data_IF_752634477240
#
_entry.id   IF_752634477240
#
_cell.length_a   1.000
_cell.length_b   1.000
_cell.length_c   1.000
_cell.angle_alpha   90.00
_cell.angle_beta   90.00
_cell.angle_gamma   90.00
#
_symmetry.space_group_name_H-M   'P 1'
#
loop_
_entity.id
_entity.type
_entity.pdbx_description
1 polymer ?
#
# COMPACT_ATOMS: atom_id res chain seq x y z
N UNK A 1 28.44 -5.84 45.67
CA UNK A 1 28.37 -6.67 44.83
C UNK A 1 27.58 -5.88 44.08
N UNK A 2 28.10 -4.74 42.94
CA UNK A 2 28.12 -3.61 42.74
C UNK A 2 27.07 -3.99 40.99
N UNK A 3 25.68 -3.85 40.87
CA UNK A 3 25.23 -4.72 39.35
C UNK A 3 25.82 -2.94 38.41
N UNK A 4 26.36 -3.27 37.85
CA UNK A 4 26.83 -2.22 36.40
C UNK A 4 25.46 -2.01 36.25
N UNK A 5 24.83 -0.79 35.92
CA UNK A 5 23.91 0.02 34.43
C UNK A 5 24.92 0.22 33.35
N UNK A 6 24.33 -0.93 32.94
CA UNK A 6 24.68 -1.19 31.03
C UNK A 6 24.27 0.66 30.35
N UNK A 7 24.66 1.46 30.51
CA UNK A 7 23.90 2.87 29.73
C UNK A 7 23.79 1.81 28.18
N UNK A 8 22.77 1.86 27.69
CA UNK A 8 21.93 2.04 26.07
C UNK A 8 22.68 3.09 25.71
N UNK A 9 23.42 2.69 24.56
CA UNK A 9 24.13 3.98 23.94
C UNK A 9 22.84 4.52 22.92
N UNK A 10 22.38 5.66 22.65
CA UNK A 10 21.60 6.07 21.48
C UNK A 10 21.60 5.64 20.57
N UNK A 11 20.66 5.19 20.09
CA UNK A 11 21.04 4.58 19.02
C UNK A 11 20.43 5.81 18.31
N UNK A 12 21.59 6.22 16.92
CA UNK A 12 21.58 7.15 15.65
C UNK A 12 20.62 6.80 15.08
N UNK A 13 19.44 7.09 15.13
CA UNK A 13 17.67 7.35 14.44
C UNK A 13 18.25 7.49 12.83
N UNK A 14 18.23 6.58 11.83
CA UNK A 14 18.54 6.87 10.36
C UNK A 14 17.97 8.19 9.87
N UNK A 15 18.73 8.80 9.07
CA UNK A 15 17.81 10.17 8.43
C UNK A 15 16.59 9.46 7.94
N UNK A 16 15.60 10.23 7.74
CA UNK A 16 14.43 10.29 7.53
C UNK A 16 14.91 10.46 5.89
N UNK A 17 14.00 9.61 4.47
CA UNK A 17 14.40 9.96 3.54
C UNK A 17 13.15 8.80 2.35
N UNK A 18 13.05 9.39 1.20
CA UNK A 18 12.06 8.92 0.49
C UNK A 18 12.80 7.57 -0.07
N UNK A 19 13.90 7.73 -0.22
CA UNK A 19 14.24 6.48 -1.03
C UNK A 19 14.57 5.08 -0.13
N UNK A 20 13.79 5.41 0.84
CA UNK A 20 14.09 4.22 1.47
C UNK A 20 12.71 3.29 1.38
N UNK A 21 11.60 4.07 0.78
CA UNK A 21 10.43 3.37 0.46
C UNK A 21 10.58 2.87 -0.67
N UNK A 22 9.75 1.72 -0.94
CA UNK A 22 10.14 1.07 -1.98
C UNK A 22 8.57 1.13 -2.85
N UNK A 23 8.35 2.02 -3.65
CA UNK A 23 7.23 2.32 -4.24
C UNK A 23 7.59 1.87 -5.98
N UNK A 24 6.19 1.06 -6.14
CA UNK A 24 6.56 0.31 -7.28
C UNK A 24 5.21 0.47 -7.84
N UNK A 25 5.16 0.35 -9.37
CA UNK A 25 4.14 0.44 -10.28
C UNK A 25 3.44 -1.07 -10.19
N UNK A 26 2.19 -1.05 -9.53
CA UNK A 26 1.54 -2.16 -9.36
C UNK A 26 0.07 -2.31 -10.49
N UNK A 27 -0.41 -3.40 -10.64
CA UNK A 27 -1.42 -3.78 -11.49
C UNK A 27 -2.47 -4.43 -10.93
N UNK A 28 -3.56 -3.92 -10.72
CA UNK A 28 -4.63 -4.64 -10.03
C UNK A 28 -5.02 -5.46 -10.95
N UNK A 29 -5.04 -7.25 -10.67
CA UNK A 29 -5.40 -8.07 -10.82
C UNK A 29 -7.35 -8.27 -10.83
N UNK A 30 -7.00 -8.41 -9.71
CA UNK A 30 -8.58 -8.35 -8.83
C UNK A 30 -8.88 -7.55 -7.94
N UNK A 31 -10.23 -6.89 -7.38
CA UNK A 31 -10.66 -6.14 -6.53
C UNK A 31 -12.00 -7.37 -5.82
N UNK A 32 -12.44 -6.75 -4.88
CA UNK A 32 -13.92 -7.20 -4.16
C UNK A 32 -13.92 -6.82 -2.91
N UNK A 33 -15.45 -6.77 -2.23
CA UNK A 33 -15.68 -5.92 -1.45
C UNK A 33 -15.37 -7.07 -0.19
N UNK A 34 -14.65 -6.42 0.90
CA UNK A 34 -14.39 -7.39 1.91
C UNK A 34 -14.85 -7.69 2.28
N UNK A 35 -15.26 -9.36 2.67
CA UNK A 35 -16.86 -9.88 3.60
C UNK A 35 -16.74 -9.96 4.68
N UNK A 36 -16.05 -9.37 5.56
CA UNK A 36 -16.52 -8.57 7.00
C UNK A 36 -16.35 -7.24 7.27
N UNK A 37 -16.15 -6.48 5.72
CA UNK A 37 -16.20 -4.73 6.31
C UNK A 37 -16.74 -4.09 4.89
N UNK A 38 -17.41 -3.38 5.21
CA UNK A 38 -18.43 -2.68 4.41
C UNK A 38 -17.50 -1.69 3.99
N UNK A 39 -16.23 -0.97 4.36
CA UNK A 39 -15.65 0.10 3.90
C UNK A 39 -13.95 -0.46 3.32
N UNK A 40 -14.24 -1.99 2.81
CA UNK A 40 -12.54 -2.33 2.59
C UNK A 40 -13.05 -3.08 1.22
N UNK A 41 -12.29 -2.36 0.45
CA UNK A 41 -11.61 -3.36 -0.43
C UNK A 41 -10.65 -4.55 -0.49
N UNK A 42 -10.22 -6.10 -0.95
CA UNK A 42 -9.50 -6.62 -1.24
C UNK A 42 -9.43 -6.90 -2.12
N UNK A 43 -7.82 -6.59 -2.80
CA UNK A 43 -7.15 -6.14 -4.42
C UNK A 43 -6.20 -7.65 -4.44
N UNK A 44 -6.05 -8.09 -5.24
CA UNK A 44 -4.72 -8.55 -5.75
C UNK A 44 -4.19 -8.13 -6.47
N UNK A 45 -2.96 -7.07 -6.18
CA UNK A 45 -1.74 -6.74 -6.93
C UNK A 45 -0.78 -6.94 -7.50
N UNK A 46 -0.52 -7.26 -8.84
CA UNK A 46 0.84 -7.55 -9.72
C UNK A 46 1.99 -6.21 -9.42
N UNK A 47 2.54 -7.12 -8.10
CA UNK A 47 3.77 -5.75 -8.49
C UNK A 47 4.83 -5.77 -9.09
N UNK A 48 5.30 -6.32 -9.88
CA UNK A 48 5.83 -6.97 -11.06
C UNK A 48 7.00 -8.23 -11.18
N UNK A 49 7.38 -8.64 -11.83
CA UNK A 49 8.27 -10.62 -11.50
C UNK A 49 7.22 -11.62 -11.49
N UNK A 50 6.06 -11.13 -11.83
CA UNK A 50 5.04 -12.17 -11.66
C UNK A 50 4.55 -12.38 -9.90
N UNK A 51 5.28 -11.46 -8.84
CA UNK A 51 4.73 -11.00 -7.50
C UNK A 51 3.08 -10.79 -7.63
N UNK A 52 2.11 -11.41 -6.91
CA UNK A 52 1.22 -10.54 -6.88
C UNK A 52 0.94 -10.67 -5.06
N UNK A 53 0.50 -9.85 -5.07
CA UNK A 53 0.04 -9.06 -3.72
C UNK A 53 -1.25 -8.88 -3.13
N UNK A 54 -1.65 -9.67 -1.73
CA UNK A 54 -3.35 -9.28 -1.25
C UNK A 54 -2.89 -7.85 -0.83
N UNK A 55 -3.81 -6.92 -1.15
CA UNK A 55 -3.99 -5.56 -0.52
C UNK A 55 -5.36 -5.05 -0.11
N UNK A 56 -5.67 -4.73 0.91
CA UNK A 56 -6.70 -4.31 1.52
C UNK A 56 -6.44 -2.72 1.65
N UNK A 57 -7.37 -1.94 0.80
CA UNK A 57 -7.69 -0.53 1.04
C UNK A 57 -9.24 -0.45 1.48
N UNK A 58 -9.42 0.96 2.02
CA UNK A 58 -10.07 1.90 2.45
C UNK A 58 -11.14 2.45 1.46
N UNK A 59 -10.75 2.36 0.30
CA UNK A 59 -11.52 3.29 -1.09
C UNK A 59 -13.01 2.35 -1.40
N UNK A 60 -13.80 1.92 -0.61
CA UNK A 60 -14.98 1.53 -1.03
C UNK A 60 -16.32 2.93 -1.01
N UNK A 61 -16.29 3.99 -0.26
CA UNK A 61 -16.72 4.73 0.10
C UNK A 61 -16.18 6.71 -0.91
N UNK A 62 -15.14 5.99 -1.73
CA UNK A 62 -14.90 7.02 -2.60
C UNK A 62 -14.59 6.55 -4.09
N UNK A 63 -14.11 4.93 -4.24
CA UNK A 63 -14.09 4.49 -5.79
C UNK A 63 -15.05 3.05 -5.88
N UNK A 64 -15.55 3.52 -6.63
CA UNK A 64 -16.73 2.24 -6.94
C UNK A 64 -15.58 0.95 -7.63
N UNK A 65 -16.27 -0.34 -7.42
CA UNK A 65 -15.38 -1.32 -8.07
C UNK A 65 -15.48 -1.20 -9.37
N UNK A 66 -16.42 -0.62 -10.25
CA UNK A 66 -16.50 -0.98 -11.40
C UNK A 66 -15.22 -0.20 -11.90
N UNK A 67 -14.66 0.93 -11.43
CA UNK A 67 -13.61 2.21 -12.29
C UNK A 67 -12.43 1.25 -11.48
N UNK A 68 -11.85 0.33 -10.52
CA UNK A 68 -11.05 0.02 -10.13
C UNK A 68 -10.63 -0.88 -11.40
N UNK A 69 -11.63 -1.83 -11.56
CA UNK A 69 -11.72 -2.87 -12.60
C UNK A 69 -11.67 -2.46 -14.44
N UNK A 70 -12.50 -1.91 -14.55
CA UNK A 70 -12.63 -1.85 -15.51
C UNK A 70 -11.56 -1.01 -16.67
N UNK A 71 -10.09 -1.07 -15.88
CA UNK A 71 -9.04 0.18 -16.22
C UNK A 71 -7.92 -1.14 -16.07
N UNK A 72 -7.42 -2.32 -15.80
CA UNK A 72 -6.40 -2.46 -15.60
C UNK A 72 -5.47 -1.88 -14.96
N UNK A 73 -6.33 -1.21 -13.99
CA UNK A 73 -5.58 -0.14 -13.47
C UNK A 73 -4.30 -0.20 -12.73
N UNK A 74 -3.30 0.72 -13.25
CA UNK A 74 -1.95 0.65 -12.86
C UNK A 74 -1.96 1.71 -11.80
N UNK A 75 -1.50 1.71 -10.43
CA UNK A 75 -1.43 2.48 -8.93
C UNK A 75 0.12 2.23 -8.51
N UNK A 76 0.18 3.56 -8.03
CA UNK A 76 1.65 3.20 -7.02
C UNK A 76 1.15 2.56 -5.63
N UNK A 77 2.04 1.38 -5.36
CA UNK A 77 2.49 0.65 -4.09
C UNK A 77 3.37 0.30 -3.62
N UNK A 78 2.89 0.38 -2.19
CA UNK A 78 4.37 0.83 -0.44
C UNK A 78 4.38 -0.75 -0.75
N UNK A 79 5.49 -1.33 -0.84
CA UNK A 79 5.94 -2.75 -0.64
C UNK A 79 6.77 -3.56 0.06
N UNK A 80 7.43 -1.77 0.98
CA UNK A 80 8.34 -2.10 2.13
C UNK A 80 7.59 -2.22 3.59
N UNK A 81 6.53 -2.25 3.89
CA UNK A 81 5.62 -1.59 4.97
C UNK A 81 5.60 -3.29 5.96
N UNK A 82 5.55 -3.36 6.50
CA UNK A 82 5.13 -4.85 7.70
C UNK A 82 3.97 -5.02 7.61
N UNK A 83 3.60 -6.24 7.46
CA UNK A 83 2.09 -6.59 6.50
C UNK A 83 0.99 -6.74 8.03
N UNK A 84 -0.03 -5.80 7.62
CA UNK A 84 -0.78 -5.50 8.58
C UNK A 84 -2.23 -6.66 8.52
N UNK A 85 -2.49 -6.87 9.03
CA UNK A 85 -4.43 -8.07 9.70
C UNK A 85 -5.32 -7.23 9.49
N UNK A 86 -6.01 -6.80 8.35
CA UNK A 86 -7.20 -6.12 8.51
C UNK A 86 -8.64 -6.99 8.59
N UNK A 87 -9.36 -7.29 9.16
CA UNK A 87 -10.42 -7.50 9.49
C UNK A 87 -10.18 -9.32 9.37
N UNK A 88 -8.94 -9.68 9.48
CA UNK A 88 -8.51 -11.26 9.15
C UNK A 88 -8.04 -11.59 8.19
N UNK A 89 -7.50 -10.30 7.00
CA UNK A 89 -6.97 -10.90 5.66
C UNK A 89 -6.07 -9.97 6.02
N UNK A 90 -4.97 -10.67 5.34
CA UNK A 90 -3.47 -9.66 5.36
C UNK A 90 -2.85 -9.05 4.47
N UNK A 91 -2.90 -7.81 4.78
CA UNK A 91 -2.14 -6.66 3.61
C UNK A 91 -0.94 -6.65 3.70
N UNK A 92 -0.26 -7.23 2.16
CA UNK A 92 0.98 -7.35 2.19
C UNK A 92 2.01 -5.95 1.40
N UNK A 93 0.73 -5.19 1.11
CA UNK A 93 0.88 -3.85 0.72
C UNK A 93 0.29 -2.69 0.70
N UNK A 94 0.70 -1.35 0.27
CA UNK A 94 -0.41 -0.46 0.52
C UNK A 94 -0.40 0.82 -1.08
N UNK A 95 -1.64 0.81 -1.58
CA UNK A 95 -1.97 1.74 -2.50
C UNK A 95 -1.81 3.00 -1.82
N UNK A 96 -1.06 4.10 -2.75
CA UNK A 96 -1.54 5.32 -2.32
C UNK A 96 -2.25 5.95 -2.90
N UNK A 97 -2.70 7.11 -2.18
CA UNK A 97 -3.93 7.62 -2.60
C UNK A 97 -3.75 8.94 -1.91
N UNK A 98 -3.98 10.29 -2.66
CA UNK A 98 -3.96 11.72 -2.42
C UNK A 98 -5.29 11.96 -2.06
N UNK A 99 -5.84 12.58 -0.63
CA UNK A 99 -6.91 12.65 -0.24
C UNK A 99 -7.20 14.44 -0.05
N UNK A 100 -7.89 15.28 -0.22
CA UNK A 100 -8.12 16.63 0.22
C UNK A 100 -8.04 16.84 1.94
N UNK A 101 -8.00 17.98 2.71
CA UNK A 101 -7.45 17.89 4.16
C UNK A 101 -8.46 17.42 5.01
N UNK A 102 -9.71 17.27 4.16
CA UNK A 102 -11.21 16.92 5.19
C UNK A 102 -11.37 15.15 5.04
N UNK A 103 -10.57 14.66 3.53
CA UNK A 103 -11.13 13.57 3.86
C UNK A 103 -11.87 13.10 3.17
N UNK A 104 -12.96 13.77 2.33
CA UNK A 104 -13.81 13.68 1.43
C UNK A 104 -13.67 13.74 0.01
N UNK A 105 -12.77 14.28 -0.44
CA UNK A 105 -11.98 13.69 -1.88
C UNK A 105 -10.66 12.67 -1.52
N UNK A 106 -10.78 11.39 -2.63
CA UNK A 106 -9.48 10.58 -2.17
C UNK A 106 -9.77 9.70 -3.75
N UNK A 107 -7.93 10.34 -4.53
CA UNK A 107 -8.25 9.40 -5.67
C UNK A 107 -6.78 8.70 -5.93
N UNK A 108 -6.59 7.89 -6.12
CA UNK A 108 -5.45 6.97 -6.58
C UNK A 108 -4.28 7.96 -7.11
N UNK A 109 -3.03 7.38 -6.66
CA UNK A 109 -2.03 8.41 -7.51
C UNK A 109 -1.71 7.22 -8.34
N UNK A 110 -1.88 8.16 -10.27
CA UNK A 110 -2.05 7.17 -11.28
C UNK A 110 -0.06 7.34 -10.99
N UNK A 111 0.43 6.43 -11.73
CA UNK A 111 1.96 6.18 -11.98
C UNK A 111 2.08 6.49 -13.69
N UNK A 112 3.23 6.90 -14.42
CA UNK A 112 3.08 7.77 -15.54
C UNK A 112 2.39 6.44 -16.63
N UNK A 113 1.92 7.11 -17.68
CA UNK A 113 0.88 5.85 -18.29
C UNK A 113 2.14 5.30 -19.42
N UNK A 114 3.32 5.38 -19.26
CA UNK A 114 4.34 3.99 -19.93
C UNK A 114 5.18 3.66 -18.90
N UNK A 115 4.69 3.71 -17.92
CA UNK A 115 5.49 2.84 -16.79
C UNK A 115 5.10 1.45 -16.96
N UNK A 116 5.99 0.44 -16.49
CA UNK A 116 6.07 -0.92 -16.56
C UNK A 116 5.42 -1.12 -15.02
N UNK A 117 4.91 -2.59 -15.08
CA UNK A 117 4.47 -3.20 -13.70
C UNK A 117 5.67 -3.52 -12.82
N UNK A 118 6.17 -3.42 -12.03
CA UNK A 118 6.85 -3.25 -11.26
C UNK A 118 8.17 -2.44 -11.43
N UNK A 119 7.88 -1.70 -12.05
CA UNK A 119 8.91 -0.34 -12.02
C UNK A 119 9.25 0.32 -10.49
N UNK A 120 10.18 1.10 -10.27
CA UNK A 120 10.35 1.59 -9.20
C UNK A 120 10.11 3.14 -9.49
N UNK A 121 9.36 3.86 -8.51
CA UNK A 121 9.15 4.98 -8.88
C UNK A 121 10.24 6.06 -7.54
#
# INVERSE_FOLDING_TARGET
GGKKQQAKKPAVEPPISITRLDIRVGLIKSAQKHPDADSLYVEEIDVGGGEVRTVVSGLVKYIPLEEIYMQNRKVCVLCNLKPATMRGIKSQAMVLAASDSEHTKVALVDPLESAVVGERE
#
